data_IF_977385677334
#
_entry.id   IF_977385677334
#
_cell.length_a   1.000
_cell.length_b   1.000
_cell.length_c   1.000
_cell.angle_alpha   90.00
_cell.angle_beta   90.00
_cell.angle_gamma   90.00
#
_symmetry.space_group_name_H-M   'P 1'
#
loop_
_entity.id
_entity.type
_entity.pdbx_description
1 polymer ?
#
# COMPACT_ATOMS: atom_id res chain seq x y z
N UNK A 1 13.77 5.53 -16.52
CA UNK A 1 13.79 4.08 -14.62
C UNK A 1 12.06 3.85 -14.18
N UNK A 2 11.53 5.60 -14.94
CA UNK A 2 9.93 5.63 -14.44
C UNK A 2 8.77 4.81 -14.90
N UNK A 3 8.95 4.62 -16.37
CA UNK A 3 7.56 4.05 -17.09
C UNK A 3 7.64 2.45 -16.40
N UNK A 4 8.51 1.59 -16.42
CA UNK A 4 8.59 0.25 -15.40
C UNK A 4 8.37 0.14 -14.75
N UNK A 5 8.55 1.27 -13.69
CA UNK A 5 8.46 1.31 -12.17
C UNK A 5 6.91 1.84 -11.65
N UNK A 6 6.56 2.62 -12.58
CA UNK A 6 5.01 2.85 -12.87
C UNK A 6 4.19 1.85 -12.82
N UNK A 7 4.42 1.01 -14.00
CA UNK A 7 3.70 -0.44 -14.31
C UNK A 7 3.29 -0.76 -13.24
N UNK A 8 4.78 -1.55 -12.98
CA UNK A 8 4.56 -2.15 -11.41
C UNK A 8 3.65 -2.48 -10.53
N UNK A 9 3.58 -0.65 -10.19
CA UNK A 9 2.91 -0.29 -8.59
C UNK A 9 1.78 -0.53 -9.01
N UNK A 10 1.17 -0.05 -10.36
CA UNK A 10 -0.20 -0.09 -10.87
C UNK A 10 -0.72 -1.47 -10.84
N UNK A 11 0.08 -2.41 -11.49
CA UNK A 11 -0.33 -4.20 -11.53
C UNK A 11 -0.30 -4.70 -10.04
N UNK A 12 0.66 -4.17 -9.00
CA UNK A 12 0.28 -4.68 -7.56
C UNK A 12 -0.93 -3.60 -7.15
N UNK A 13 -0.98 -2.71 -7.08
CA UNK A 13 -2.56 -1.90 -6.59
C UNK A 13 -3.27 -2.69 -7.73
N UNK A 14 -3.54 -3.03 -8.49
CA UNK A 14 -4.55 -3.74 -9.29
C UNK A 14 -5.17 -5.09 -8.10
N UNK A 15 -3.60 -5.83 -8.49
CA UNK A 15 -3.72 -7.04 -7.87
C UNK A 15 -4.43 -7.04 -6.19
N UNK A 16 -3.90 -6.01 -5.61
CA UNK A 16 -4.10 -6.27 -4.29
C UNK A 16 -5.50 -5.78 -4.00
N UNK A 17 -6.20 -4.78 -5.22
CA UNK A 17 -7.79 -5.01 -4.83
C UNK A 17 -8.62 -6.38 -5.02
N UNK A 18 -8.12 -6.50 -6.36
CA UNK A 18 -8.72 -7.83 -7.08
C UNK A 18 -9.05 -8.91 -6.03
N UNK A 19 -7.91 -8.69 -5.43
CA UNK A 19 -7.54 -9.96 -4.08
C UNK A 19 -8.59 -9.53 -2.97
N UNK A 20 -8.45 -8.31 -2.24
CA UNK A 20 -9.52 -7.82 -1.72
C UNK A 20 -11.34 -8.18 -1.82
N UNK A 21 -10.93 -8.11 -3.37
CA UNK A 21 -12.61 -7.91 -3.90
C UNK A 21 -13.39 -9.62 -3.59
N UNK A 22 -12.24 -10.27 -3.82
CA UNK A 22 -12.68 -11.74 -4.20
C UNK A 22 -12.36 -12.54 -2.68
N UNK A 23 -11.89 -12.15 -1.64
CA UNK A 23 -12.25 -12.47 -0.58
C UNK A 23 -13.22 -12.00 0.07
N UNK A 24 -13.78 -10.43 -0.02
CA UNK A 24 -15.32 -9.42 0.77
C UNK A 24 -16.53 -10.63 -0.33
N UNK A 25 -16.34 -10.92 -1.10
CA UNK A 25 -17.47 -12.12 -2.22
C UNK A 25 -16.88 -13.32 -1.21
N UNK A 26 -16.03 -13.78 -1.02
CA UNK A 26 -16.31 -15.26 -0.12
C UNK A 26 -16.80 -14.87 1.00
N UNK A 27 -16.59 -14.28 1.62
CA UNK A 27 -17.14 -14.16 2.47
C UNK A 27 -19.11 -13.54 2.94
N UNK A 28 -18.92 -12.63 1.90
CA UNK A 28 -20.75 -12.53 1.52
C UNK A 28 -21.32 -13.59 1.61
N UNK A 29 -20.85 -14.47 0.36
CA UNK A 29 -21.59 -16.28 0.14
C UNK A 29 -21.17 -17.47 1.02
N UNK A 30 -20.24 -16.73 2.47
CA UNK A 30 -20.52 -17.60 3.42
C UNK A 30 -19.27 -18.66 3.17
N UNK A 31 -18.65 -18.83 2.54
CA UNK A 31 -18.02 -19.86 1.89
C UNK A 31 -16.25 -19.47 2.91
N UNK A 32 -16.05 -18.20 3.16
CA UNK A 32 -15.33 -18.13 4.64
C UNK A 32 -15.54 -17.25 5.54
N UNK A 33 -15.90 -17.58 7.20
CA UNK A 33 -16.02 -17.38 8.23
C UNK A 33 -14.91 -16.39 8.84
N UNK A 34 -13.93 -15.93 8.20
CA UNK A 34 -12.89 -15.09 8.50
C UNK A 34 -13.49 -13.63 9.13
N UNK A 35 -12.11 -13.14 9.99
CA UNK A 35 -12.65 -11.79 10.21
C UNK A 35 -12.44 -11.00 9.46
N UNK A 36 -13.38 -9.71 9.17
CA UNK A 36 -13.12 -8.43 8.25
C UNK A 36 -11.88 -7.71 8.05
N UNK A 37 -10.92 -8.02 9.25
CA UNK A 37 -9.62 -7.53 9.27
C UNK A 37 -8.99 -8.67 8.00
N UNK A 38 -9.06 -9.69 8.22
CA UNK A 38 -8.46 -10.89 7.20
C UNK A 38 -8.72 -10.51 5.86
N UNK A 39 -10.02 -10.21 5.45
CA UNK A 39 -9.91 -9.93 4.22
C UNK A 39 -9.74 -8.74 3.82
N UNK A 40 -9.54 -7.28 4.57
CA UNK A 40 -9.18 -6.17 4.28
C UNK A 40 -7.36 -6.05 4.51
N UNK A 41 -7.02 -7.54 4.96
CA UNK A 41 -5.37 -7.37 4.82
C UNK A 41 -4.40 -7.07 3.61
N UNK A 42 -5.25 -7.26 2.63
CA UNK A 42 -4.28 -7.22 1.48
C UNK A 42 -4.32 -5.54 1.22
N UNK A 43 -5.17 -4.91 1.41
CA UNK A 43 -5.64 -3.38 1.19
C UNK A 43 -4.48 -2.91 2.57
N UNK A 44 -4.46 -3.26 3.37
CA UNK A 44 -3.70 -2.83 4.78
C UNK A 44 -2.69 -2.84 4.26
N UNK A 45 -2.06 -4.22 3.92
CA UNK A 45 -0.37 -4.12 3.56
C UNK A 45 -0.15 -2.97 2.86
N UNK A 46 -1.04 -2.77 1.69
CA UNK A 46 -0.69 -1.70 1.09
C UNK A 46 -0.76 -0.59 1.41
N UNK A 47 -1.28 0.28 2.07
CA UNK A 47 -1.37 0.95 3.04
C UNK A 47 -0.10 1.39 4.00
N UNK A 48 0.24 -0.01 5.02
CA UNK A 48 1.02 0.20 5.47
C UNK A 48 2.67 0.33 5.02
N UNK A 49 2.65 -0.11 4.12
CA UNK A 49 4.13 -0.24 2.87
C UNK A 49 4.58 1.19 2.56
N UNK A 50 2.91 2.05 1.67
CA UNK A 50 3.30 3.10 1.49
C UNK A 50 3.51 4.54 2.42
N UNK A 51 2.90 3.82 4.18
CA UNK A 51 3.03 4.77 5.24
C UNK A 51 4.86 4.83 5.34
N UNK A 52 5.06 3.61 5.50
CA UNK A 52 6.74 3.08 6.09
C UNK A 52 8.07 3.88 5.15
N UNK A 53 7.07 3.69 3.70
CA UNK A 53 8.10 4.94 2.57
C UNK A 53 7.96 6.25 3.02
N UNK A 54 6.50 6.18 2.92
CA UNK A 54 6.57 8.09 2.99
C UNK A 54 7.53 8.58 4.61
N UNK A 55 7.26 8.11 5.25
CA UNK A 55 8.13 7.87 7.19
C UNK A 55 9.42 7.83 6.86
N UNK A 56 10.27 7.11 6.11
CA UNK A 56 11.68 6.98 5.31
C UNK A 56 12.15 8.28 4.54
N UNK A 57 10.98 8.36 3.60
CA UNK A 57 11.32 9.75 2.92
C UNK A 57 11.18 10.99 3.59
N UNK A 58 10.47 11.07 4.73
CA UNK A 58 10.57 12.46 5.69
C UNK A 58 11.59 12.38 6.46
N UNK A 59 12.50 11.13 7.03
CA UNK A 59 12.95 11.05 7.99
C UNK A 59 14.60 11.63 7.14
N UNK A 60 14.69 10.88 6.03
CA UNK A 60 15.81 11.20 5.05
C UNK A 60 16.05 12.60 4.15
N UNK A 61 14.95 13.08 3.83
CA UNK A 61 15.13 14.12 2.91
C UNK A 61 15.22 15.30 3.77
N UNK A 62 13.55 15.44 4.42
CA UNK A 62 13.67 16.34 5.27
C UNK A 62 14.66 17.32 6.13
N UNK A 63 15.22 16.53 6.40
CA UNK A 63 16.64 17.44 7.56
C UNK A 63 17.50 18.12 6.49
N UNK A 64 17.85 17.27 5.24
CA UNK A 64 18.78 18.02 4.29
C UNK A 64 18.24 19.15 3.72
N UNK A 65 16.64 18.89 3.16
CA UNK A 65 16.38 20.59 2.38
C UNK A 65 15.65 21.25 3.16
N UNK A 66 15.70 21.43 4.67
CA UNK A 66 15.87 22.24 5.65
C UNK A 66 17.02 22.96 6.25
N UNK A 67 18.41 21.90 6.09
CA UNK A 67 19.54 22.85 6.18
C UNK A 67 20.14 23.09 4.87
N UNK A 68 19.55 22.88 4.00
CA UNK A 68 19.77 23.89 2.35
C UNK A 68 19.02 25.36 2.39
N UNK A 69 17.95 25.40 3.45
CA UNK A 69 17.12 26.58 3.26
C UNK A 69 17.48 27.72 4.58
N UNK A 70 18.22 26.96 5.31
CA UNK A 70 18.57 28.02 6.45
C UNK A 70 20.14 28.83 6.73
N UNK A 71 20.85 28.44 4.94
CA UNK A 71 21.84 28.81 4.71
C UNK A 71 22.26 29.71 3.76
#
# INVERSE_FOLDING_TARGET
MTVRMLAAITAFLGAAVALTVAFAAQKLTGVVAWSWWVVAAPLLTVVAVFVARLAAVFITEFPKAWKETTR
#
